data_IF_407723744388
#
_entry.id   IF_407723744388
#
_cell.length_a   1.000
_cell.length_b   1.000
_cell.length_c   1.000
_cell.angle_alpha   90.00
_cell.angle_beta   90.00
_cell.angle_gamma   90.00
#
_symmetry.space_group_name_H-M   'P 1'
#
loop_
_entity.id
_entity.type
_entity.pdbx_description
1 polymer ?
#
# COMPACT_ATOMS: atom_id res chain seq x y z
N UNK A 1 77.30 37.95 -10.78
CA UNK A 1 75.70 38.12 -11.78
C UNK A 1 75.80 36.35 -11.96
N UNK A 2 75.10 35.62 -11.72
CA UNK A 2 74.94 34.31 -12.09
C UNK A 2 73.27 34.32 -11.96
N UNK A 3 72.71 33.86 -12.76
CA UNK A 3 70.98 33.83 -12.91
C UNK A 3 70.37 32.45 -11.86
N UNK A 4 69.36 33.13 -11.09
CA UNK A 4 68.86 32.08 -10.28
C UNK A 4 67.10 32.24 -11.34
N UNK A 5 67.38 30.69 -11.80
CA UNK A 5 66.57 30.97 -13.20
C UNK A 5 65.19 29.78 -12.44
N UNK A 6 64.10 30.49 -11.49
CA UNK A 6 63.03 30.07 -10.89
C UNK A 6 62.10 28.89 -11.42
N UNK A 7 62.74 27.77 -11.71
CA UNK A 7 61.72 26.81 -12.66
C UNK A 7 60.53 26.80 -11.30
N UNK A 8 59.33 27.62 -12.61
CA UNK A 8 57.74 27.48 -11.65
C UNK A 8 57.50 25.45 -12.40
N UNK A 9 57.16 25.35 -11.22
CA UNK A 9 56.82 23.67 -11.81
C UNK A 9 55.11 24.18 -12.40
N UNK A 10 55.22 23.36 -13.93
CA UNK A 10 53.92 23.93 -14.23
C UNK A 10 52.85 23.04 -13.42
N UNK A 11 51.61 23.36 -12.79
CA UNK A 11 50.61 23.54 -12.85
C UNK A 11 49.81 22.56 -13.51
N UNK A 12 50.00 21.35 -13.74
CA UNK A 12 49.44 20.37 -14.29
C UNK A 12 47.70 20.62 -13.32
N UNK A 13 46.78 20.94 -14.30
CA UNK A 13 45.41 21.00 -13.99
C UNK A 13 45.58 19.38 -14.63
N UNK A 14 45.46 18.62 -14.03
CA UNK A 14 45.21 17.01 -13.86
C UNK A 14 43.70 17.36 -14.27
N UNK A 15 43.27 17.31 -15.36
CA UNK A 15 41.59 17.19 -15.80
C UNK A 15 41.47 15.53 -15.07
N UNK A 16 40.75 15.36 -13.85
CA UNK A 16 40.39 14.18 -14.16
C UNK A 16 39.44 13.27 -14.74
N UNK A 17 39.82 12.68 -15.35
CA UNK A 17 38.71 12.01 -16.34
C UNK A 17 37.64 11.12 -15.37
N UNK A 18 36.07 11.27 -15.29
CA UNK A 18 35.09 10.53 -15.00
C UNK A 18 35.55 9.42 -14.84
N UNK A 19 35.50 8.47 -13.98
CA UNK A 19 35.72 7.11 -14.04
C UNK A 19 34.53 6.28 -15.21
N UNK A 20 34.52 5.66 -16.22
CA UNK A 20 33.48 5.29 -17.05
C UNK A 20 32.06 5.26 -16.30
N UNK A 21 31.78 4.76 -15.08
CA UNK A 21 31.11 4.52 -14.12
C UNK A 21 30.42 5.59 -13.39
N UNK A 22 30.92 6.85 -14.05
CA UNK A 22 30.81 8.32 -13.58
C UNK A 22 29.30 8.55 -14.78
N UNK A 23 28.32 9.06 -13.90
CA UNK A 23 27.43 9.97 -14.13
C UNK A 23 26.86 11.15 -13.93
N UNK A 24 27.21 11.70 -15.01
CA UNK A 24 26.52 13.26 -14.39
C UNK A 24 25.24 13.86 -14.14
N UNK A 25 24.45 13.84 -13.05
CA UNK A 25 23.07 14.61 -12.61
C UNK A 25 22.87 15.72 -13.69
N UNK A 26 21.84 15.53 -14.19
CA UNK A 26 20.88 16.59 -14.79
C UNK A 26 20.35 17.42 -14.11
N UNK A 27 20.47 18.44 -14.19
CA UNK A 27 18.99 19.20 -13.32
C UNK A 27 17.58 19.05 -13.26
N UNK A 28 17.45 18.38 -14.19
CA UNK A 28 16.08 17.31 -14.65
C UNK A 28 15.97 16.24 -13.20
N UNK A 29 16.70 15.70 -13.21
CA UNK A 29 17.39 14.72 -12.40
C UNK A 29 17.21 14.71 -10.67
N UNK A 30 17.67 15.70 -10.42
CA UNK A 30 17.87 16.38 -9.47
C UNK A 30 16.40 17.08 -8.61
N UNK A 31 16.34 17.83 -9.56
CA UNK A 31 14.61 18.34 -9.62
C UNK A 31 13.44 16.76 -9.18
N UNK A 32 13.55 15.87 -10.17
CA UNK A 32 12.81 14.82 -9.29
C UNK A 32 13.41 13.98 -8.87
N UNK A 33 14.26 14.00 -8.10
CA UNK A 33 14.47 13.41 -6.88
C UNK A 33 13.84 14.23 -5.67
N UNK A 34 14.30 15.69 -5.84
CA UNK A 34 13.90 16.47 -4.50
C UNK A 34 12.24 16.49 -4.41
N UNK A 35 11.52 16.23 -5.64
CA UNK A 35 9.85 16.12 -6.04
C UNK A 35 9.40 14.78 -4.92
N UNK A 36 10.11 13.78 -5.25
CA UNK A 36 10.39 12.52 -4.60
C UNK A 36 10.19 12.74 -3.27
N UNK A 37 11.74 12.98 -2.52
CA UNK A 37 11.47 13.05 -1.70
C UNK A 37 10.95 13.97 -0.74
N UNK A 38 10.23 15.06 -1.63
CA UNK A 38 9.77 16.05 -0.82
C UNK A 38 8.20 15.23 -0.51
N UNK A 39 8.00 14.40 -0.95
CA UNK A 39 6.43 13.64 -0.88
C UNK A 39 6.80 13.01 0.91
N UNK A 40 7.65 12.50 1.18
CA UNK A 40 8.25 11.95 2.57
C UNK A 40 8.15 12.58 3.64
N UNK A 41 6.75 12.13 4.35
CA UNK A 41 6.60 13.20 5.64
C UNK A 41 7.25 13.34 6.49
N UNK A 42 8.08 12.18 6.58
CA UNK A 42 9.27 12.38 8.02
C UNK A 42 10.62 13.01 7.36
N UNK A 43 10.85 14.00 7.99
CA UNK A 43 12.02 14.63 7.17
C UNK A 43 13.41 13.90 7.43
N UNK A 44 13.45 12.97 8.90
CA UNK A 44 14.51 12.11 8.81
C UNK A 44 14.62 10.66 7.39
N UNK A 45 13.93 10.98 7.00
CA UNK A 45 13.87 10.15 5.80
C UNK A 45 13.68 10.28 4.21
N UNK A 46 13.75 11.68 4.37
CA UNK A 46 13.77 12.43 2.70
C UNK A 46 14.93 12.41 2.71
N UNK A 47 16.00 12.74 3.35
CA UNK A 47 17.73 12.33 2.82
C UNK A 47 18.18 11.27 1.93
N UNK A 48 17.63 10.15 2.83
CA UNK A 48 17.83 8.68 2.19
C UNK A 48 17.04 8.55 1.16
N UNK A 49 16.02 9.22 0.83
CA UNK A 49 15.10 8.91 -0.32
C UNK A 49 15.46 9.79 -1.43
N UNK A 50 15.94 11.18 -1.68
CA UNK A 50 16.86 11.99 -2.02
C UNK A 50 17.48 11.41 -3.15
N UNK A 51 18.60 10.62 -2.11
CA UNK A 51 19.88 9.74 -2.61
C UNK A 51 19.45 8.20 -3.56
N UNK A 52 18.39 7.97 -2.88
CA UNK A 52 18.27 6.74 -3.75
C UNK A 52 17.35 7.41 -4.97
N UNK A 53 16.31 8.26 -4.97
CA UNK A 53 15.58 9.21 -6.40
C UNK A 53 17.25 9.64 -7.03
N UNK A 54 18.31 9.86 -6.93
CA UNK A 54 19.44 10.16 -7.76
C UNK A 54 19.73 8.81 -7.87
N UNK A 55 20.12 7.85 -7.37
CA UNK A 55 20.72 6.60 -7.71
C UNK A 55 20.27 5.70 -8.97
N UNK A 56 18.67 5.63 -8.57
CA UNK A 56 17.68 5.31 -9.60
C UNK A 56 17.76 5.91 -11.10
N UNK A 57 17.70 7.37 -11.23
CA UNK A 57 17.52 8.26 -12.12
C UNK A 57 19.11 7.93 -12.98
N UNK A 58 20.19 7.82 -12.29
CA UNK A 58 21.48 7.84 -12.82
C UNK A 58 21.77 6.59 -13.40
N UNK A 59 21.50 5.45 -12.28
CA UNK A 59 21.55 3.72 -13.00
C UNK A 59 20.77 3.32 -14.34
N UNK A 60 19.52 4.55 -14.49
CA UNK A 60 18.82 3.95 -15.60
C UNK A 60 19.58 5.00 -16.89
N UNK A 61 20.25 6.18 -16.25
CA UNK A 61 20.70 6.89 -17.91
C UNK A 61 22.11 5.59 -17.97
N UNK A 62 23.14 5.50 -17.08
CA UNK A 62 24.18 4.47 -16.58
C UNK A 62 23.75 3.31 -18.06
N UNK A 63 22.58 2.70 -17.89
CA UNK A 63 21.87 1.38 -18.60
C UNK A 63 21.43 1.56 -20.18
N UNK A 64 20.92 2.83 -20.59
CA UNK A 64 20.71 3.81 -21.63
C UNK A 64 21.84 3.81 -22.01
N UNK A 65 22.67 4.51 -21.44
CA UNK A 65 23.80 4.79 -22.40
C UNK A 65 24.88 3.34 -23.15
N UNK A 66 24.25 2.59 -22.84
CA UNK A 66 25.24 0.91 -22.80
C UNK A 66 24.72 -0.10 -23.69
N UNK A 67 23.40 0.29 -23.45
CA UNK A 67 22.63 -0.19 -24.21
C UNK A 67 21.09 0.00 -24.33
N UNK A 68 20.70 0.11 -25.76
CA UNK A 68 19.06 0.85 -25.88
C UNK A 68 18.05 -0.53 -25.45
N UNK A 69 19.11 -2.04 -25.52
CA UNK A 69 17.83 -2.93 -25.64
C UNK A 69 17.20 -3.25 -24.09
N UNK A 70 17.69 -2.59 -23.13
CA UNK A 70 17.32 -2.95 -21.91
C UNK A 70 15.50 -2.16 -21.86
N UNK A 71 14.71 -3.33 -21.31
CA UNK A 71 13.44 -3.04 -21.01
C UNK A 71 13.75 -2.14 -19.40
N UNK A 72 13.18 -1.17 -19.12
CA UNK A 72 13.55 -0.79 -17.43
C UNK A 72 11.86 -0.44 -17.35
N UNK A 73 11.49 -1.38 -16.28
CA UNK A 73 10.45 -0.98 -15.74
C UNK A 73 10.28 -0.34 -14.22
N UNK A 74 9.87 0.81 -13.63
CA UNK A 74 9.87 0.88 -12.51
C UNK A 74 8.51 1.18 -11.61
N UNK A 75 7.16 0.51 -12.27
CA UNK A 75 6.21 1.14 -11.39
C UNK A 75 6.01 0.02 -10.28
N UNK A 76 6.69 -1.23 -9.96
CA UNK A 76 6.77 -1.55 -8.47
C UNK A 76 8.07 -0.99 -7.89
N UNK A 77 8.86 0.36 -8.18
CA UNK A 77 10.19 0.65 -7.59
C UNK A 77 9.25 1.31 -5.85
N UNK A 78 10.02 0.58 -4.73
CA UNK A 78 9.90 0.94 -3.51
C UNK A 78 10.18 3.02 -3.84
N UNK A 79 11.31 3.35 -4.35
CA UNK A 79 11.31 5.07 -4.22
C UNK A 79 10.34 5.64 -4.90
N UNK A 80 9.32 4.91 -5.82
CA UNK A 80 8.34 5.75 -6.26
C UNK A 80 6.85 5.62 -5.58
N UNK A 81 7.13 4.89 -4.50
CA UNK A 81 5.76 4.64 -3.35
C UNK A 81 6.36 5.51 -2.38
N UNK A 82 5.77 6.40 -2.01
CA UNK A 82 5.87 6.83 -0.55
C UNK A 82 5.79 6.28 0.74
N UNK A 83 4.92 5.66 0.32
CA UNK A 83 4.57 4.26 1.81
C UNK A 83 5.76 3.69 2.11
N UNK A 84 6.01 2.86 0.91
CA UNK A 84 7.62 2.12 0.65
C UNK A 84 8.84 2.68 1.10
N UNK A 85 9.27 4.15 0.26
CA UNK A 85 9.97 4.75 0.54
C UNK A 85 10.47 5.14 2.35
N UNK A 86 8.98 5.41 2.71
CA UNK A 86 9.17 5.72 3.94
C UNK A 86 9.50 4.51 4.70
N UNK A 87 9.34 3.55 4.81
CA UNK A 87 9.92 2.26 5.44
C UNK A 87 10.75 1.51 4.74
N UNK A 88 11.00 1.32 3.86
CA UNK A 88 12.54 0.33 3.29
C UNK A 88 13.72 1.50 2.44
N UNK A 89 14.08 1.95 3.33
CA UNK A 89 15.26 2.59 2.71
C UNK A 89 16.32 2.70 1.69
N UNK A 90 15.57 1.81 0.71
CA UNK A 90 16.68 1.42 -0.22
C UNK A 90 15.86 1.06 -1.68
N UNK A 91 16.34 1.37 -2.87
CA UNK A 91 15.68 1.32 -4.25
C UNK A 91 15.60 -0.74 -4.80
N UNK A 92 14.47 -0.79 -4.20
CA UNK A 92 14.10 -1.81 -4.59
C UNK A 92 12.62 -2.62 -5.65
N UNK A 93 12.50 -3.47 -6.15
CA UNK A 93 12.23 -3.99 -7.26
C UNK A 93 11.85 -3.24 -8.66
N UNK A 94 13.25 -2.62 -8.64
CA UNK A 94 13.77 -2.15 -10.07
C UNK A 94 13.31 -3.24 -10.86
N UNK A 95 12.69 -3.79 -12.24
CA UNK A 95 13.19 -4.23 -13.43
C UNK A 95 13.38 -3.80 -14.52
N UNK A 96 14.85 -4.55 -14.76
CA UNK A 96 15.33 -4.67 -16.07
C UNK A 96 15.15 -5.61 -17.07
N UNK A 97 14.31 -6.10 -18.33
CA UNK A 97 14.13 -7.16 -18.54
C UNK A 97 13.04 -8.09 -17.37
N UNK A 98 13.19 -9.22 -17.33
CA UNK A 98 13.22 -10.39 -16.23
C UNK A 98 13.67 -9.85 -15.01
N UNK A 99 14.39 -9.37 -14.63
CA UNK A 99 15.40 -9.10 -13.26
C UNK A 99 15.04 -8.30 -12.37
N UNK A 100 14.93 -8.74 -11.52
CA UNK A 100 14.62 -7.73 -10.32
C UNK A 100 16.18 -7.07 -10.03
N UNK A 101 16.51 -6.17 -9.70
CA UNK A 101 17.57 -5.53 -9.17
C UNK A 101 16.98 -4.39 -7.78
N UNK A 102 17.84 -3.98 -7.39
CA UNK A 102 18.05 -3.48 -5.67
C UNK A 102 19.17 -2.54 -5.87
N UNK A 103 18.73 -1.43 -5.57
CA UNK A 103 20.24 -0.65 -5.71
C UNK A 103 20.25 -0.29 -3.91
N UNK A 104 21.99 -0.46 -3.85
CA UNK A 104 22.25 0.03 -2.35
C UNK A 104 22.94 1.78 -2.57
N UNK A 105 22.27 2.31 -1.80
CA UNK A 105 22.84 4.08 -2.52
C UNK A 105 23.53 4.42 -0.73
N UNK A 106 24.96 4.82 -1.47
CA UNK A 106 25.49 5.76 0.06
C UNK A 106 26.04 6.81 -0.75
N UNK A 107 26.02 7.57 0.04
CA UNK A 107 27.00 9.15 -0.05
C UNK A 107 28.38 8.58 0.13
N UNK A 108 28.70 8.24 0.71
CA UNK A 108 30.21 8.12 0.78
C UNK A 108 30.58 6.35 1.46
N UNK A 109 31.79 5.90 0.63
CA UNK A 109 32.26 4.70 1.55
C UNK A 109 33.45 5.24 2.55
N UNK A 110 33.23 5.56 4.03
CA UNK A 110 33.78 5.15 4.84
C UNK A 110 34.79 4.17 5.33
N UNK A 111 33.49 3.70 5.60
CA UNK A 111 33.94 2.04 6.00
C UNK A 111 34.34 0.55 5.65
N UNK A 112 34.81 0.55 4.35
CA UNK A 112 34.96 -0.72 3.36
C UNK A 112 33.67 -1.53 4.00
N UNK A 113 32.20 -1.12 4.02
CA UNK A 113 31.54 -1.51 4.38
C UNK A 113 30.27 -1.12 3.92
N UNK A 114 28.81 -1.58 3.59
CA UNK A 114 27.72 -1.00 3.40
C UNK A 114 27.13 -1.26 3.85
N UNK A 115 25.45 -1.08 4.64
CA UNK A 115 25.05 -0.97 4.77
C UNK A 115 23.68 -1.88 3.80
N UNK A 116 22.63 -3.05 4.46
CA UNK A 116 21.32 -3.48 3.65
C UNK A 116 20.55 -4.13 4.76
N UNK A 117 19.40 -3.10 4.69
CA UNK A 117 18.63 -3.41 5.19
C UNK A 117 17.32 -4.78 4.94
N UNK A 118 17.54 -5.49 6.28
CA UNK A 118 17.09 -6.88 6.18
C UNK A 118 15.75 -7.03 5.66
N UNK A 119 14.94 -6.28 4.82
CA UNK A 119 14.04 -6.14 4.17
C UNK A 119 14.19 -6.82 2.34
N UNK A 120 15.14 -6.02 2.10
CA UNK A 120 15.45 -6.52 0.41
C UNK A 120 16.91 -8.27 0.86
N UNK A 121 16.85 -8.54 2.09
CA UNK A 121 17.85 -9.39 2.02
C UNK A 121 16.78 -11.03 2.64
N UNK A 122 15.71 -10.72 3.53
CA UNK A 122 14.88 -12.23 3.75
C UNK A 122 13.80 -11.98 3.30
N UNK A 123 13.10 -10.85 2.84
CA UNK A 123 11.60 -10.94 2.56
C UNK A 123 11.45 -11.15 0.65
N UNK A 124 11.07 -12.10 0.65
CA UNK A 124 11.42 -12.68 -0.89
C UNK A 124 10.35 -11.66 -2.05
N UNK A 125 9.44 -11.03 -1.48
CA UNK A 125 8.97 -10.03 -1.86
C UNK A 125 9.60 -8.91 -2.51
N UNK A 126 10.89 -8.79 -1.71
CA UNK A 126 12.05 -7.55 -2.30
C UNK A 126 13.36 -7.97 -2.51
N UNK A 127 13.61 -9.12 -2.50
CA UNK A 127 14.86 -9.47 -2.75
C UNK A 127 15.12 -10.14 -4.47
N UNK A 128 16.05 -8.79 -4.81
CA UNK A 128 16.06 -8.68 -6.44
C UNK A 128 17.48 -9.80 -6.83
N UNK A 129 17.21 -9.86 -7.81
CA UNK A 129 18.21 -11.06 -8.48
C UNK A 129 19.47 -10.37 -8.62
N UNK A 130 20.02 -9.34 -8.44
CA UNK A 130 21.19 -8.51 -8.42
C UNK A 130 21.31 -7.50 -7.43
N UNK A 131 21.86 -7.00 -6.53
CA UNK A 131 22.21 -5.55 -5.55
C UNK A 131 23.14 -4.98 -6.31
N UNK A 132 23.04 -4.05 -6.67
CA UNK A 132 24.20 -2.74 -7.30
C UNK A 132 24.32 -1.59 -6.41
N UNK A 133 26.09 -1.60 -5.49
CA UNK A 133 26.28 -0.55 -5.37
C UNK A 133 26.32 0.46 -6.05
N UNK A 134 25.63 1.56 -5.44
CA UNK A 134 25.49 3.24 -5.75
C UNK A 134 26.24 3.71 -5.26
N UNK A 135 26.90 4.94 -5.57
CA UNK A 135 27.61 6.03 -4.84
C UNK A 135 27.13 7.40 -5.49
N UNK A 136 26.37 8.27 -4.18
CA UNK A 136 25.92 9.38 -4.87
C UNK A 136 27.02 10.37 -4.40
N UNK A 137 27.88 11.25 -5.50
CA UNK A 137 28.55 12.54 -4.84
C UNK A 137 27.82 13.70 -5.29
N UNK A 138 26.82 13.90 -4.18
CA UNK A 138 26.08 15.27 -4.29
C UNK A 138 26.60 16.23 -4.58
N UNK A 139 27.77 16.62 -3.99
CA UNK A 139 28.74 17.94 -3.78
C UNK A 139 28.98 18.38 -5.46
N UNK A 140 29.51 16.76 -6.10
CA UNK A 140 29.90 17.19 -7.53
C UNK A 140 28.74 16.54 -8.76
N UNK A 141 28.08 16.44 -8.24
CA UNK A 141 26.67 16.24 -9.17
C UNK A 141 26.86 14.89 -9.70
N UNK A 142 27.04 14.07 -9.14
CA UNK A 142 27.38 12.67 -9.97
C UNK A 142 27.35 11.49 -9.14
N UNK A 143 27.12 10.31 -9.81
CA UNK A 143 27.16 9.37 -9.17
C UNK A 143 28.03 8.28 -9.89
N UNK A 144 28.36 6.88 -8.90
CA UNK A 144 29.17 6.26 -9.38
C UNK A 144 28.53 4.63 -9.37
N UNK A 145 28.50 3.96 -10.38
CA UNK A 145 27.78 2.46 -10.03
C UNK A 145 29.54 2.15 -9.67
N UNK A 146 29.65 1.27 -8.61
CA UNK A 146 30.81 0.32 -8.01
C UNK A 146 31.13 -0.52 -7.95
N UNK A 147 29.95 -1.27 -8.71
CA UNK A 147 29.71 -2.45 -8.41
C UNK A 147 28.64 -3.39 -8.64
N UNK A 148 28.30 -4.65 -8.49
CA UNK A 148 26.94 -5.38 -8.23
C UNK A 148 27.37 -6.74 -7.40
N UNK A 149 26.36 -7.60 -7.26
CA UNK A 149 26.40 -8.84 -5.98
C UNK A 149 25.27 -9.46 -6.63
N UNK A 150 24.78 -10.86 -7.11
CA UNK A 150 24.13 -11.53 -7.17
C UNK A 150 23.57 -12.52 -5.98
N UNK A 151 22.18 -12.41 -5.53
CA UNK A 151 21.15 -12.99 -5.01
C UNK A 151 22.00 -14.15 -4.03
N UNK A 152 22.12 -15.05 -5.08
CA UNK A 152 22.94 -16.50 -4.77
C UNK A 152 24.22 -16.32 -4.18
N UNK A 153 25.08 -15.18 -4.67
CA UNK A 153 26.46 -15.06 -4.26
C UNK A 153 26.26 -14.88 -2.71
N UNK A 154 25.12 -13.61 -2.50
CA UNK A 154 25.49 -12.81 -1.26
C UNK A 154 24.33 -13.82 -0.42
N UNK A 155 23.36 -15.02 -0.62
CA UNK A 155 23.12 -15.85 0.19
C UNK A 155 23.94 -17.32 0.90
N UNK A 156 25.09 -17.46 -0.44
CA UNK A 156 26.16 -18.57 -0.20
C UNK A 156 27.29 -17.62 1.23
N UNK A 157 27.41 -16.31 0.89
CA UNK A 157 28.75 -15.83 1.60
C UNK A 157 27.82 -15.56 2.82
N UNK A 158 26.31 -14.70 3.33
CA UNK A 158 25.90 -15.06 4.77
C UNK A 158 25.92 -16.67 5.42
N UNK A 159 25.43 -17.38 4.33
CA UNK A 159 25.45 -18.51 5.34
C UNK A 159 27.09 -19.08 5.44
N UNK A 160 28.02 -19.21 4.88
CA UNK A 160 29.43 -19.36 5.40
C UNK A 160 29.73 -18.03 6.23
N UNK A 161 29.59 -17.26 6.51
CA UNK A 161 30.00 -16.09 7.54
C UNK A 161 29.00 -16.51 8.44
N UNK A 162 27.73 -16.69 8.41
CA UNK A 162 26.94 -16.89 9.30
C UNK A 162 26.71 -15.22 10.13
N UNK A 163 26.49 -14.72 8.88
CA UNK A 163 26.58 -13.16 9.28
C UNK A 163 24.50 -12.55 9.81
N UNK A 164 24.57 -12.60 10.86
CA UNK A 164 23.47 -11.73 11.37
C UNK A 164 22.83 -10.01 11.49
N UNK A 165 21.48 -9.86 11.47
CA UNK A 165 21.16 -8.67 11.29
C UNK A 165 21.27 -8.21 12.95
N UNK A 166 21.57 -6.85 12.91
CA UNK A 166 22.32 -5.60 13.48
C UNK A 166 20.62 -5.38 14.12
N UNK A 167 20.92 -5.06 15.20
CA UNK A 167 19.08 -4.11 15.95
C UNK A 167 18.69 -3.34 15.33
N UNK A 168 19.32 -2.52 14.19
CA UNK A 168 18.29 -1.41 13.74
C UNK A 168 17.90 -2.32 12.18
N UNK A 169 17.80 -3.82 12.18
CA UNK A 169 17.27 -4.49 11.31
C UNK A 169 18.20 -3.88 10.08
N UNK A 170 19.44 -3.97 9.98
CA UNK A 170 20.57 -4.83 8.89
C UNK A 170 21.67 -5.04 8.62
N UNK A 171 21.93 -5.10 7.36
CA UNK A 171 23.09 -6.17 7.42
C UNK A 171 24.55 -4.91 6.87
N UNK A 172 25.64 -5.52 7.75
CA UNK A 172 26.74 -5.01 7.35
C UNK A 172 27.43 -5.99 6.43
N UNK A 173 27.99 -5.02 5.16
CA UNK A 173 28.44 -6.14 4.14
C UNK A 173 29.57 -5.65 3.51
N UNK A 174 30.64 -6.12 3.83
CA UNK A 174 32.05 -5.96 2.95
C UNK A 174 31.99 -5.59 1.75
N UNK A 175 32.51 -4.45 1.35
CA UNK A 175 32.07 -4.04 -0.01
C UNK A 175 33.26 -4.83 -1.33
N UNK A 176 33.97 -5.49 -0.80
CA UNK A 176 34.75 -6.89 -1.18
C UNK A 176 33.98 -7.92 -2.02
N UNK A 177 32.93 -8.06 -0.87
CA UNK A 177 31.70 -8.68 -1.70
C UNK A 177 31.51 -8.41 -3.66
N UNK A 178 31.57 -6.58 -3.43
CA UNK A 178 31.05 -6.80 -4.75
C UNK A 178 32.04 -6.67 -5.60
N UNK A 179 31.30 -7.32 -7.05
CA UNK A 179 32.00 -7.56 -8.57
C UNK A 179 32.61 -5.99 -8.84
N UNK A 180 33.71 -5.62 -8.52
CA UNK A 180 33.85 -3.80 -9.30
C UNK A 180 33.89 -3.92 -10.50
N UNK A 181 33.57 -4.96 -11.42
CA UNK A 181 33.27 -4.88 -12.84
C UNK A 181 32.07 -4.08 -13.86
N UNK A 182 31.35 -3.55 -13.23
CA UNK A 182 30.06 -3.09 -13.39
C UNK A 182 29.46 -3.52 -14.46
N UNK A 183 30.76 -3.86 -15.81
CA UNK A 183 30.10 -4.16 -17.50
C UNK A 183 29.90 -5.19 -17.40
N UNK A 184 30.54 -6.26 -16.13
CA UNK A 184 29.61 -7.44 -15.92
C UNK A 184 28.33 -7.62 -15.83
N UNK A 185 27.63 -6.82 -15.62
CA UNK A 185 26.31 -6.86 -14.61
C UNK A 185 25.68 -6.77 -16.45
N UNK A 186 26.27 -5.86 -16.96
CA UNK A 186 25.37 -5.98 -18.37
C UNK A 186 25.78 -7.05 -19.61
N UNK A 187 26.84 -8.03 -19.16
CA UNK A 187 26.84 -9.12 -19.90
C UNK A 187 25.55 -10.62 -19.50
N UNK A 188 25.70 -10.05 -18.16
CA UNK A 188 24.45 -11.17 -17.35
C UNK A 188 23.23 -10.86 -17.84
N UNK A 189 22.38 -9.09 -17.63
CA UNK A 189 21.36 -8.94 -17.52
C UNK A 189 21.32 -9.24 -19.42
N UNK A 190 21.91 -9.00 -20.32
CA UNK A 190 22.15 -9.65 -21.93
C UNK A 190 21.87 -11.23 -22.16
N UNK A 191 22.78 -11.66 -21.59
CA UNK A 191 22.95 -13.34 -21.56
C UNK A 191 22.54 -14.32 -20.66
N UNK A 192 22.31 -13.67 -19.28
CA UNK A 192 21.38 -14.86 -18.64
C UNK A 192 19.89 -15.12 -18.63
N UNK A 193 19.40 -16.09 -18.28
CA UNK A 193 17.91 -16.22 -17.92
C UNK A 193 17.17 -16.15 -16.75
N UNK A 194 16.16 -15.51 -16.46
CA UNK A 194 16.36 -14.82 -14.41
C UNK A 194 16.29 -16.05 -14.06
N UNK A 195 16.31 -17.51 -14.29
CA UNK A 195 16.00 -18.63 -13.88
C UNK A 195 17.05 -19.24 -13.27
N UNK A 196 18.27 -18.37 -14.18
CA UNK A 196 20.20 -19.21 -13.28
C UNK A 196 20.27 -18.57 -11.91
N UNK A 197 19.30 -17.46 -11.70
CA UNK A 197 19.25 -17.06 -10.23
C UNK A 197 17.68 -17.35 -9.38
N UNK A 198 17.59 -18.74 -9.53
CA UNK A 198 15.67 -18.64 -8.59
C UNK A 198 16.20 -17.63 -7.43
N UNK A 199 14.96 -17.14 -7.49
CA UNK A 199 14.60 -16.47 -6.18
C UNK A 199 13.43 -16.99 -5.31
N UNK A 200 13.59 -16.78 -3.67
CA UNK A 200 12.82 -17.66 -3.13
C UNK A 200 11.32 -17.24 -3.44
N UNK A 201 10.57 -18.35 -3.12
CA UNK A 201 9.40 -18.20 -3.24
C UNK A 201 8.47 -17.60 -2.08
N UNK A 202 7.54 -16.30 -2.78
CA UNK A 202 6.41 -15.63 -1.52
C UNK A 202 5.74 -16.64 -0.17
N UNK A 203 6.09 -16.98 0.57
CA UNK A 203 4.99 -17.56 1.65
C UNK A 203 3.55 -17.48 1.25
N UNK A 204 2.48 -18.37 0.89
CA UNK A 204 1.20 -18.14 0.67
C UNK A 204 0.58 -18.16 2.05
N UNK A 205 0.78 -18.32 3.40
CA UNK A 205 0.56 -18.30 4.86
C UNK A 205 0.67 -17.23 5.41
N UNK A 206 0.96 -15.84 4.50
CA UNK A 206 0.66 -14.63 5.28
C UNK A 206 -0.41 -13.94 5.91
N UNK A 207 -1.63 -14.51 5.20
CA UNK A 207 -2.98 -13.95 6.01
C UNK A 207 -2.64 -14.83 6.79
N UNK A 208 -2.31 -16.15 7.18
CA UNK A 208 -2.59 -16.72 8.52
C UNK A 208 -1.53 -15.91 9.89
N UNK A 209 -0.32 -15.94 9.92
CA UNK A 209 0.52 -14.93 10.01
C UNK A 209 0.30 -13.79 10.57
N UNK A 210 -0.74 -13.17 9.55
CA UNK A 210 -1.47 -11.95 10.27
C UNK A 210 -2.22 -11.79 11.22
N UNK A 211 -3.30 -13.02 10.87
CA UNK A 211 -4.12 -13.42 12.00
C UNK A 211 -3.49 -13.66 13.39
N UNK A 212 -2.21 -14.39 13.58
CA UNK A 212 -2.00 -14.84 14.82
C UNK A 212 -1.17 -13.32 15.35
N UNK A 213 -0.91 -12.16 14.93
CA UNK A 213 0.03 -11.02 15.33
C UNK A 213 -0.56 -10.07 15.14
N UNK A 214 -2.23 -9.61 14.80
CA UNK A 214 -3.35 -9.02 14.91
C UNK A 214 -3.23 -7.85 16.35
N UNK A 215 -3.54 -8.67 16.81
CA UNK A 215 -3.88 -8.84 18.36
C UNK A 215 -2.78 -7.71 19.13
N UNK A 216 -1.39 -7.93 18.78
CA UNK A 216 -0.27 -7.48 18.88
C UNK A 216 -0.39 -5.78 18.21
N UNK A 217 -0.33 -6.37 16.24
CA UNK A 217 -0.27 -4.78 15.53
C UNK A 217 -1.22 -3.97 16.53
N UNK A 218 -2.42 -4.27 16.52
CA UNK A 218 -3.78 -3.26 16.79
C UNK A 218 -3.29 -2.42 18.17
N UNK A 219 -2.59 -3.00 18.79
CA UNK A 219 -1.87 -2.38 20.27
C UNK A 219 -0.64 -1.45 20.11
N UNK A 220 0.20 -1.84 19.08
CA UNK A 220 1.61 -1.50 18.95
C UNK A 220 1.38 -0.65 17.87
N UNK A 221 1.19 -0.40 16.90
CA UNK A 221 1.18 0.39 15.50
C UNK A 221 0.71 1.88 15.68
N UNK A 222 -0.39 2.29 16.61
CA UNK A 222 -0.26 3.68 17.41
C UNK A 222 0.22 4.65 17.38
N UNK A 223 1.32 3.30 18.30
CA UNK A 223 2.45 4.07 19.00
C UNK A 223 3.49 4.71 18.11
N UNK A 224 4.00 4.59 16.44
CA UNK A 224 4.54 4.25 15.65
C UNK A 224 4.26 6.90 15.26
N UNK A 225 3.20 7.02 15.94
CA UNK A 225 2.86 7.88 16.01
C UNK A 225 4.01 8.91 16.32
N UNK A 226 5.08 8.44 17.74
CA UNK A 226 5.80 9.15 18.32
C UNK A 226 7.28 8.50 18.38
N UNK A 227 7.49 7.14 17.14
CA UNK A 227 8.77 6.47 17.52
C UNK A 227 8.77 5.57 16.42
N UNK A 228 9.96 5.24 16.01
CA UNK A 228 10.55 4.27 14.78
C UNK A 228 9.78 3.16 14.57
N UNK A 229 9.67 2.52 13.99
CA UNK A 229 9.12 1.22 13.76
C UNK A 229 9.84 -0.09 14.09
N UNK A 230 11.38 0.30 14.08
CA UNK A 230 12.04 -0.89 15.21
C UNK A 230 11.82 -0.59 16.18
N UNK A 231 11.90 0.42 16.64
CA UNK A 231 11.45 0.36 18.61
C UNK A 231 9.93 -0.01 18.71
N UNK A 232 9.02 -0.15 18.30
CA UNK A 232 7.67 -0.60 18.23
C UNK A 232 7.61 -2.12 17.97
N UNK A 233 7.56 -2.47 16.61
CA UNK A 233 7.72 -3.80 16.58
C UNK A 233 9.02 -4.69 16.41
N UNK A 234 8.74 -6.25 16.66
CA UNK A 234 9.45 -6.79 16.67
C UNK A 234 10.19 -7.26 14.82
N UNK A 235 10.62 -7.56 14.66
CA UNK A 235 10.71 -7.82 13.31
C UNK A 235 10.22 -9.29 12.05
N UNK A 236 8.98 -10.19 13.08
CA UNK A 236 8.13 -10.42 12.61
C UNK A 236 6.63 -9.97 12.91
N UNK A 237 6.62 -9.24 13.72
CA UNK A 237 5.05 -8.31 13.01
C UNK A 237 6.06 -7.76 12.01
N UNK A 238 7.21 -6.76 11.70
CA UNK A 238 7.07 -5.67 11.04
C UNK A 238 7.45 -6.41 9.61
N UNK A 239 7.53 -7.47 9.42
CA UNK A 239 7.59 -8.47 7.92
C UNK A 239 6.39 -8.52 7.55
N UNK A 240 4.87 -8.57 8.50
CA UNK A 240 3.78 -8.40 8.02
C UNK A 240 3.24 -7.45 8.20
N UNK A 241 3.82 -6.17 8.63
CA UNK A 241 3.60 -4.75 7.91
C UNK A 241 3.72 -4.44 6.86
N UNK A 242 5.10 -4.78 6.49
CA UNK A 242 6.05 -4.58 4.95
C UNK A 242 5.66 -5.73 3.99
N UNK A 243 4.55 -6.46 4.04
CA UNK A 243 4.19 -7.26 2.79
C UNK A 243 2.61 -7.15 2.61
N UNK A 244 2.03 -6.27 3.60
CA UNK A 244 0.67 -6.22 3.14
C UNK A 244 0.58 -4.21 2.37
N UNK A 245 -0.14 -4.38 1.57
CA UNK A 245 0.30 -2.71 1.56
C UNK A 245 -1.25 -1.80 1.82
N UNK A 246 -2.40 -2.23 2.40
CA UNK A 246 -3.18 -1.46 2.98
C UNK A 246 -2.52 -0.78 4.49
N UNK A 247 -1.65 -1.76 5.26
CA UNK A 247 -1.08 -1.53 6.45
C UNK A 247 0.27 -0.42 6.00
N UNK A 248 1.28 -0.83 5.10
CA UNK A 248 2.29 0.29 4.63
C UNK A 248 1.53 2.03 4.47
N UNK A 249 0.09 1.43 3.90
CA UNK A 249 -0.69 2.80 3.81
C UNK A 249 -1.10 3.59 4.84
N UNK A 250 -1.44 2.77 5.65
CA UNK A 250 -2.14 3.04 6.94
C UNK A 250 -1.00 3.67 7.75
N UNK A 251 0.07 2.98 8.12
CA UNK A 251 1.42 4.00 8.46
C UNK A 251 1.66 5.06 8.02
N UNK A 252 1.87 5.20 6.68
CA UNK A 252 2.44 6.20 6.04
C UNK A 252 1.44 6.88 6.53
N UNK A 253 0.26 6.92 6.45
CA UNK A 253 -1.12 8.33 6.65
C UNK A 253 -1.27 8.50 8.53
N UNK A 254 -0.29 7.99 9.05
CA UNK A 254 -1.07 7.68 10.83
C UNK A 254 -0.52 9.29 11.26
N UNK A 255 0.18 10.27 10.56
CA UNK A 255 0.48 11.64 11.10
C UNK A 255 -1.32 12.37 10.76
N UNK A 256 -1.76 12.37 9.43
CA UNK A 256 -3.02 12.63 9.47
C UNK A 256 -4.63 12.60 9.78
N UNK A 257 -3.97 11.42 10.64
CA UNK A 257 -5.44 10.69 11.27
C UNK A 257 -5.35 11.55 13.05
N UNK A 258 -6.00 13.05 12.71
CA UNK A 258 -5.95 13.69 14.31
C UNK A 258 -7.03 13.01 14.74
N UNK A 259 -7.10 11.61 15.43
CA UNK A 259 -8.08 10.73 16.12
C UNK A 259 -7.22 10.32 17.75
N UNK A 260 -8.60 10.37 18.12
CA UNK A 260 -8.24 9.35 19.59
C UNK A 260 -7.49 8.07 19.32
N UNK A 261 -6.72 7.63 20.34
CA UNK A 261 -5.70 6.60 20.36
C UNK A 261 -7.21 4.88 19.79
N UNK A 262 -8.20 5.48 20.57
CA UNK A 262 -9.21 4.68 20.44
C UNK A 262 -9.50 3.99 19.48
N UNK A 263 -9.92 5.28 18.42
CA UNK A 263 -10.25 5.28 17.14
C UNK A 263 -9.40 4.98 15.99
N UNK A 264 -7.99 5.24 16.19
CA UNK A 264 -6.78 4.59 15.22
C UNK A 264 -6.85 2.94 15.72
N UNK A 265 -7.14 2.31 16.90
CA UNK A 265 -7.17 0.96 17.25
C UNK A 265 -8.77 0.53 16.63
N UNK A 266 -9.79 1.50 16.48
CA UNK A 266 -11.11 0.72 15.49
C UNK A 266 -10.80 1.11 14.07
N UNK A 267 -10.27 1.75 13.61
CA UNK A 267 -9.67 1.95 12.15
C UNK A 267 -8.84 1.02 11.52
N UNK A 268 -7.78 0.50 12.31
CA UNK A 268 -6.42 -0.63 12.25
C UNK A 268 -7.88 -1.67 12.56
N UNK A 269 -8.40 -2.03 13.08
CA UNK A 269 -9.50 -3.40 13.47
C UNK A 269 -10.34 -3.22 12.35
N UNK A 270 -10.90 -2.08 11.59
CA UNK A 270 -11.67 -2.34 10.66
C UNK A 270 -10.44 -2.90 9.29
N UNK A 271 -9.01 -2.50 9.14
CA UNK A 271 -8.34 -2.58 8.06
C UNK A 271 -8.48 -4.11 8.02
N UNK A 272 -7.68 -4.87 9.22
CA UNK A 272 -7.41 -5.96 8.92
C UNK A 272 -9.27 -6.98 8.95
N UNK A 273 -10.15 -6.90 8.84
CA UNK A 273 -11.51 -7.52 8.53
C UNK A 273 -11.10 -6.87 7.17
N UNK A 274 -10.92 -5.86 6.32
CA UNK A 274 -10.92 -5.86 5.32
C UNK A 274 -9.52 -6.91 4.34
N UNK A 275 -8.45 -6.58 4.88
CA UNK A 275 -7.50 -7.80 4.60
C UNK A 275 -8.04 -9.18 4.48
N UNK A 276 -8.21 -9.74 5.92
CA UNK A 276 -8.29 -10.79 6.11
C UNK A 276 -9.53 -12.11 6.24
N UNK A 277 -10.79 -11.32 5.94
CA UNK A 277 -12.01 -11.83 5.55
C UNK A 277 -12.35 -12.02 4.19
N UNK A 278 -12.88 -12.59 3.56
CA UNK A 278 -14.20 -12.31 2.13
C UNK A 278 -14.83 -11.17 2.71
N UNK A 279 -14.88 -10.81 0.90
CA UNK A 279 -15.81 -9.74 0.96
C UNK A 279 -17.53 -9.86 -0.03
N UNK A 280 -18.58 -9.45 0.14
CA UNK A 280 -19.62 -10.16 -0.26
C UNK A 280 -19.50 -9.32 -1.66
N UNK A 281 -19.59 -9.60 -2.84
CA UNK A 281 -19.59 -9.41 -3.81
C UNK A 281 -20.87 -8.40 -4.41
N UNK A 282 -21.00 -7.50 -4.59
CA UNK A 282 -22.67 -6.39 -4.56
C UNK A 282 -22.70 -6.68 -6.17
N UNK A 283 -21.10 -6.74 -7.05
CA UNK A 283 -21.54 -6.69 -8.31
C UNK A 283 -22.21 -7.52 -9.42
N UNK A 284 -22.10 -8.83 -8.18
CA UNK A 284 -23.41 -9.73 -8.89
C UNK A 284 -24.58 -9.74 -8.57
N UNK A 285 -25.19 -8.61 -7.86
CA UNK A 285 -26.54 -8.63 -7.80
C UNK A 285 -27.22 -7.83 -8.56
N UNK A 286 -26.32 -7.11 -9.47
CA UNK A 286 -26.60 -6.61 -11.01
C UNK A 286 -26.90 -7.65 -11.90
N UNK A 287 -27.10 -8.79 -11.54
CA UNK A 287 -27.31 -10.09 -12.27
C UNK A 287 -28.58 -10.77 -11.99
N UNK A 288 -29.08 -10.20 -10.46
CA UNK A 288 -29.95 -11.04 -9.61
C UNK A 288 -29.55 -12.64 -8.53
N UNK A 289 -27.95 -12.22 -8.64
CA UNK A 289 -27.37 -13.42 -8.21
C UNK A 289 -26.40 -12.96 -6.99
N UNK A 290 -26.46 -13.74 -6.23
CA UNK A 290 -25.78 -13.82 -4.29
C UNK A 290 -24.44 -14.51 -5.13
N UNK A 291 -23.17 -14.06 -4.23
CA UNK A 291 -22.38 -15.14 -3.85
C UNK A 291 -22.24 -15.89 -2.69
N UNK A 292 -21.32 -16.84 -2.69
CA UNK A 292 -21.77 -17.99 -1.44
C UNK A 292 -21.84 -16.87 -0.13
N UNK A 293 -21.70 -15.98 0.18
CA UNK A 293 -21.01 -15.32 1.30
C UNK A 293 -22.39 -15.05 1.44
N UNK A 294 -23.46 -14.02 0.71
CA UNK A 294 -24.42 -13.08 1.05
C UNK A 294 -25.59 -14.55 1.23
N UNK A 295 -25.28 -15.92 0.40
CA UNK A 295 -26.72 -16.80 0.60
C UNK A 295 -26.82 -17.07 1.93
N UNK A 296 -28.14 -17.32 2.18
CA UNK A 296 -28.83 -17.49 3.25
C UNK A 296 -28.78 -16.19 4.04
N UNK A 297 -28.08 -15.56 4.10
CA UNK A 297 -27.70 -14.38 4.78
C UNK A 297 -28.58 -12.89 4.19
N UNK A 298 -28.53 -12.80 3.06
CA UNK A 298 -28.88 -11.68 2.60
C UNK A 298 -30.28 -12.57 1.30
N UNK A 299 -31.42 -11.78 1.19
CA UNK A 299 -32.19 -12.04 0.17
C UNK A 299 -32.56 -11.03 -0.89
N UNK A 300 -32.44 -11.00 -2.23
CA UNK A 300 -32.81 -10.28 -3.39
C UNK A 300 -33.82 -9.34 -3.38
N UNK A 301 -33.97 -8.25 -3.67
CA UNK A 301 -34.83 -7.16 -3.85
C UNK A 301 -35.33 -7.49 -5.34
N UNK A 302 -36.60 -7.99 -5.65
CA UNK A 302 -37.82 -8.01 -6.87
C UNK A 302 -37.10 -6.43 -7.41
N UNK A 303 -36.81 -6.82 -8.56
CA UNK A 303 -37.00 -5.47 -9.77
C UNK A 303 -37.98 -5.05 -9.50
N UNK A 304 -38.24 -3.65 -9.56
CA UNK A 304 -38.80 -2.84 -8.82
C UNK A 304 -39.77 -2.60 -9.52
N UNK A 305 -41.04 -3.20 -9.27
CA UNK A 305 -42.22 -3.50 -9.92
C UNK A 305 -43.38 -3.59 -9.05
N UNK A 306 -44.38 -2.50 -8.79
CA UNK A 306 -45.20 -3.11 -7.36
C UNK A 306 -46.23 -4.35 -7.66
N UNK A 307 -46.00 -5.10 -6.82
CA UNK A 307 -47.02 -5.95 -6.61
C UNK A 307 -48.04 -6.13 -5.12
N UNK A 308 -48.89 -5.87 -5.12
CA UNK A 308 -49.52 -5.62 -3.38
C UNK A 308 -49.54 -6.83 -2.73
N UNK A 309 -49.28 -7.24 -1.72
CA UNK A 309 -48.79 -8.33 -1.26
C UNK A 309 -48.41 -7.15 0.35
N UNK A 310 -49.59 -7.43 1.41
CA UNK A 310 -49.58 -6.65 2.19
C UNK A 310 -48.06 -7.00 3.49
N UNK A 311 -47.36 -5.65 3.61
CA UNK A 311 -46.28 -5.82 4.21
C UNK A 311 -44.87 -6.48 3.97
N UNK A 312 -44.44 -6.74 2.99
CA UNK A 312 -43.44 -7.46 2.22
C UNK A 312 -42.52 -6.15 2.66
N UNK A 313 -40.68 -6.79 2.81
CA UNK A 313 -40.16 -6.08 2.59
C UNK A 313 -39.50 -5.38 1.26
N UNK A 314 -40.20 -5.76 0.32
CA UNK A 314 -40.27 -4.81 -1.18
C UNK A 314 -41.31 -3.63 -1.06
N UNK A 315 -42.26 -4.14 -0.06
CA UNK A 315 -43.09 -2.55 -0.40
C UNK A 315 -42.76 -1.85 0.46
N UNK A 316 -42.01 -2.20 2.20
CA UNK A 316 -40.82 -1.29 2.88
C UNK A 316 -40.03 -0.59 1.70
N UNK A 317 -39.36 -0.84 0.87
CA UNK A 317 -38.04 -0.49 0.12
C UNK A 317 -38.73 0.60 -0.83
N UNK A 318 -39.75 -0.19 -1.15
CA UNK A 318 -40.99 1.02 -2.58
C UNK A 318 -40.99 2.69 -1.41
N UNK A 319 -41.36 1.95 0.01
CA UNK A 319 -41.79 3.37 0.52
C UNK A 319 -40.84 4.09 0.82
N UNK A 320 -39.40 3.59 1.14
CA UNK A 320 -38.28 4.51 2.06
C UNK A 320 -38.27 4.88 0.76
N UNK A 321 -37.81 4.29 -0.50
CA UNK A 321 -37.03 4.82 -2.10
C UNK A 321 -37.96 5.97 -2.60
N UNK A 322 -39.65 6.05 -2.34
CA UNK A 322 -40.12 7.30 -2.22
C UNK A 322 -39.80 8.37 -1.58
N UNK A 323 -39.70 7.97 -0.67
CA UNK A 323 -39.04 9.32 0.56
C UNK A 323 -37.51 9.81 -0.15
N UNK A 324 -36.61 8.91 -0.20
CA UNK A 324 -35.52 9.57 -0.56
C UNK A 324 -35.35 10.05 -2.12
N UNK A 325 -36.03 9.96 -2.85
CA UNK A 325 -36.29 10.42 -4.16
C UNK A 325 -37.06 11.59 -4.13
N UNK A 326 -38.00 12.12 -3.04
CA UNK A 326 -38.57 13.45 -2.17
C UNK A 326 -37.40 14.29 -1.82
N UNK A 327 -35.99 13.69 -1.22
CA UNK A 327 -34.83 14.35 -0.42
C UNK A 327 -33.97 14.42 -1.39
N UNK A 328 -34.07 14.32 -3.04
CA UNK A 328 -33.18 14.57 -4.10
C UNK A 328 -32.64 13.49 -3.98
N UNK A 329 -32.51 12.47 -3.51
CA UNK A 329 -31.53 10.91 -3.97
C UNK A 329 -32.10 10.17 -5.01
N UNK A 330 -31.55 10.15 -6.37
CA UNK A 330 -32.14 9.49 -7.14
C UNK A 330 -31.63 8.02 -7.35
N UNK A 331 -32.16 6.88 -7.08
CA UNK A 331 -31.60 5.59 -7.68
C UNK A 331 -32.11 5.44 -8.57
N UNK A 332 -31.24 4.74 -9.48
CA UNK A 332 -31.05 4.55 -10.94
C UNK A 332 -31.99 3.46 -11.14
N UNK A 333 -32.63 2.94 -12.22
CA UNK A 333 -33.29 2.01 -12.48
C UNK A 333 -32.22 0.82 -12.71
N UNK A 334 -31.33 1.00 -13.06
CA UNK A 334 -30.41 -0.54 -13.14
C UNK A 334 -29.60 -0.83 -11.99
N UNK A 335 -30.44 -0.03 -10.80
CA UNK A 335 -29.60 -0.29 -9.32
C UNK A 335 -30.10 -2.08 -9.14
N UNK A 336 -29.54 -2.78 -8.43
CA UNK A 336 -30.02 -3.53 -7.68
C UNK A 336 -29.95 -3.99 -6.11
N UNK A 337 -30.44 -4.39 -5.87
CA UNK A 337 -29.98 -4.87 -4.07
C UNK A 337 -30.29 -6.03 -2.96
N UNK A 338 -30.61 -5.91 -2.18
CA UNK A 338 -30.56 -7.46 -0.82
C UNK A 338 -30.88 -6.27 0.07
N UNK A 339 -31.54 -7.39 0.88
CA UNK A 339 -31.42 -7.08 2.40
C UNK A 339 -31.63 -8.21 3.15
N UNK A 340 -31.00 -8.00 4.43
CA UNK A 340 -30.70 -8.69 5.77
C UNK A 340 -31.22 -8.29 7.05
N UNK A 341 -32.14 -9.12 7.64
CA UNK A 341 -32.79 -9.19 9.09
C UNK A 341 -31.52 -9.22 10.17
N UNK A 342 -31.53 -8.59 11.06
CA UNK A 342 -30.59 -8.84 11.77
C UNK A 342 -30.45 -8.78 13.56
N UNK A 343 -30.35 -9.22 13.93
CA UNK A 343 -30.85 -8.89 15.63
C UNK A 343 -30.00 -8.09 16.72
N UNK A 344 -30.30 -7.35 17.20
CA UNK A 344 -29.05 -5.99 17.67
C UNK A 344 -29.33 -5.98 19.18
N UNK A 345 -28.92 -6.60 20.30
CA UNK A 345 -29.48 -6.07 21.93
C UNK A 345 -30.60 -7.35 21.73
N UNK A 346 -31.67 -7.80 20.91
CA UNK A 346 -32.61 -8.73 21.01
C UNK A 346 -33.45 -7.22 20.01
N UNK A 347 -33.26 -6.57 19.64
CA UNK A 347 -33.83 -5.43 18.53
C UNK A 347 -34.09 -5.75 17.33
N UNK A 348 -34.64 -6.31 16.81
CA UNK A 348 -34.75 -6.54 15.26
C UNK A 348 -34.68 -5.43 14.27
N UNK A 349 -33.75 -5.49 13.15
CA UNK A 349 -33.62 -4.49 12.35
C UNK A 349 -33.52 -4.82 10.83
N UNK A 350 -33.90 -4.43 10.10
CA UNK A 350 -33.50 -4.80 8.98
C UNK A 350 -32.42 -3.60 8.20
N UNK A 351 -30.87 -4.27 7.65
CA UNK A 351 -30.68 -3.42 6.16
C UNK A 351 -30.80 -3.68 5.08
N UNK A 352 -31.25 -2.66 4.11
CA UNK A 352 -31.41 -2.95 3.02
C UNK A 352 -29.69 -2.71 2.17
N UNK A 353 -29.24 -3.18 1.34
CA UNK A 353 -28.22 -2.67 0.35
C UNK A 353 -28.53 -2.52 -1.00
N UNK A 354 -28.37 -1.95 -1.48
CA UNK A 354 -28.60 -1.17 -2.94
C UNK A 354 -27.42 -1.06 -3.70
N UNK A 355 -26.80 -1.57 -4.83
CA UNK A 355 -25.76 -0.70 -5.65
C UNK A 355 -26.22 -0.70 -7.22
N UNK A 356 -25.04 0.30 -7.69
CA UNK A 356 -25.33 0.21 -9.01
C UNK A 356 -23.52 0.90 -9.54
N UNK A 357 -23.78 0.56 -10.96
CA UNK A 357 -22.12 0.59 -11.47
C UNK A 357 -22.43 2.92 -11.92
N UNK A 358 -21.65 3.39 -11.75
CA UNK A 358 -21.50 4.16 -12.30
C UNK A 358 -20.61 4.63 -13.59
N UNK A 359 -21.39 4.91 -14.65
CA UNK A 359 -20.98 5.31 -16.10
C UNK A 359 -20.62 6.33 -16.27
N UNK A 360 -19.16 6.68 -15.63
CA UNK A 360 -18.66 8.29 -16.20
C UNK A 360 -17.59 7.97 -16.68
N UNK A 361 -17.18 8.96 -17.99
CA UNK A 361 -16.46 9.00 -18.86
C UNK A 361 -14.93 9.10 -18.02
N UNK A 362 -15.34 10.27 -17.13
CA UNK A 362 -14.18 10.42 -16.42
C UNK A 362 -13.55 9.35 -15.48
N UNK A 363 -14.60 8.44 -15.11
CA UNK A 363 -14.36 7.85 -13.83
C UNK A 363 -15.36 6.20 -13.84
N UNK A 364 -14.69 5.19 -15.44
CA UNK A 364 -15.49 3.98 -15.73
C UNK A 364 -15.43 2.98 -14.84
N UNK A 365 -14.70 3.22 -13.91
CA UNK A 365 -14.73 1.98 -12.73
C UNK A 365 -15.31 2.56 -11.33
N UNK A 366 -15.90 3.24 -11.41
CA UNK A 366 -16.38 3.38 -9.65
C UNK A 366 -17.97 2.98 -9.58
N UNK A 367 -18.45 2.84 -8.78
CA UNK A 367 -19.71 2.24 -8.01
C UNK A 367 -20.23 2.83 -7.35
N UNK A 368 -21.65 2.49 -6.64
CA UNK A 368 -22.27 2.96 -5.29
C UNK A 368 -22.62 2.01 -4.39
N UNK A 369 -22.81 2.00 -3.08
CA UNK A 369 -23.57 1.36 -1.97
C UNK A 369 -24.06 2.30 -1.42
N UNK A 370 -25.57 2.35 -1.46
CA UNK A 370 -26.64 2.88 -0.73
C UNK A 370 -26.45 1.52 0.17
N UNK A 371 -26.76 2.45 1.77
CA UNK A 371 -27.12 1.81 2.74
C UNK A 371 -28.52 2.09 3.15
N UNK A 372 -29.58 1.61 3.69
CA UNK A 372 -30.93 2.16 4.72
C UNK A 372 -30.90 0.92 5.87
N UNK A 373 -30.65 1.18 7.39
CA UNK A 373 -30.96 0.37 8.22
C UNK A 373 -32.30 0.62 9.07
N UNK A 374 -33.15 0.13 8.94
CA UNK A 374 -34.78 0.52 9.68
C UNK A 374 -34.95 -0.43 10.83
N UNK A 375 -35.98 -0.60 11.31
CA UNK A 375 -36.81 -1.40 11.78
C UNK A 375 -37.90 -2.18 11.08
N UNK A 376 -37.92 -3.51 11.26
CA UNK A 376 -39.23 -4.19 10.55
C UNK A 376 -40.55 -3.18 10.64
N UNK A 377 -41.29 -3.12 9.75
CA UNK A 377 -42.22 -2.98 10.07
C UNK A 377 -42.46 -1.10 9.68
N UNK A 378 -41.17 -0.57 9.62
CA UNK A 378 -40.90 1.01 9.86
C UNK A 378 -41.08 1.49 11.32
N UNK A 379 -40.88 0.93 12.42
CA UNK A 379 -41.41 1.55 13.59
C UNK A 379 -40.06 2.36 13.80
N UNK A 380 -40.37 3.38 14.82
CA UNK A 380 -39.46 4.24 15.51
C UNK A 380 -38.10 3.42 15.72
N UNK A 381 -36.60 3.95 15.32
CA UNK A 381 -35.61 3.68 15.84
C UNK A 381 -35.27 3.64 17.06
N UNK A 382 -34.71 2.64 17.28
CA UNK A 382 -34.44 2.76 19.10
C UNK A 382 -32.81 4.03 19.04
N UNK A 383 -33.20 4.52 20.31
CA UNK A 383 -32.29 5.80 20.62
C UNK A 383 -30.67 5.08 20.58
N UNK A 384 -29.68 6.25 20.32
CA UNK A 384 -27.89 5.69 20.20
C UNK A 384 -28.09 4.56 19.10
N UNK A 385 -28.78 4.32 17.97
CA UNK A 385 -28.86 3.66 17.04
C UNK A 385 -27.43 4.20 15.88
N UNK A 386 -26.52 3.36 15.60
CA UNK A 386 -25.61 4.42 15.04
C UNK A 386 -25.62 3.33 13.55
N UNK A 387 -25.39 3.50 12.48
CA UNK A 387 -24.89 2.88 11.39
C UNK A 387 -23.37 3.76 10.93
N UNK A 388 -21.82 2.78 10.81
CA UNK A 388 -21.03 3.46 10.14
C UNK A 388 -20.68 2.74 8.69
N UNK A 389 -19.80 3.00 8.03
CA UNK A 389 -19.18 3.12 7.17
C UNK A 389 -17.78 3.22 6.72
N UNK A 390 -16.86 1.94 6.76
CA UNK A 390 -15.06 2.43 6.74
C UNK A 390 -14.87 1.82 5.22
N UNK A 391 -14.00 2.50 5.37
CA UNK A 391 -13.18 1.82 4.11
C UNK A 391 -11.34 1.39 4.31
N UNK A 392 -10.16 1.26 3.81
CA UNK A 392 -9.15 1.36 3.87
C UNK A 392 -8.68 2.40 4.75
N UNK A 393 -9.13 4.01 3.74
CA UNK A 393 -8.73 5.16 4.40
C UNK A 393 -8.99 5.78 5.69
N UNK A 394 -10.42 4.71 6.11
CA UNK A 394 -10.73 5.48 7.73
C UNK A 394 -12.33 5.63 7.66
N UNK A 395 -13.05 6.13 8.56
CA UNK A 395 -14.68 5.77 8.46
C UNK A 395 -15.03 7.11 7.57
N UNK A 396 -15.63 6.10 6.55
CA UNK A 396 -16.42 7.39 5.59
C UNK A 396 -17.58 8.27 5.94
N UNK A 397 -18.39 7.73 6.63
CA UNK A 397 -19.75 7.53 7.38
C UNK A 397 -20.60 7.10 8.55
N UNK A 398 -20.45 7.85 9.92
CA UNK A 398 -21.44 7.19 10.66
C UNK A 398 -22.41 8.30 10.91
N UNK A 399 -23.86 7.48 11.05
CA UNK A 399 -25.06 7.81 11.33
C UNK A 399 -25.31 8.01 12.22
N UNK A 400 -26.56 8.43 13.27
CA UNK A 400 -26.64 7.88 14.66
C UNK A 400 -28.19 8.87 14.20
N UNK A 401 -28.93 7.74 15.14
CA UNK A 401 -29.92 8.28 15.05
C UNK A 401 -30.85 9.71 16.07
N UNK A 402 -30.99 10.68 15.53
CA UNK A 402 -31.65 11.69 15.79
C UNK A 402 -32.96 11.65 16.47
N UNK A 403 -33.43 12.31 17.81
CA UNK A 403 -34.60 11.19 18.22
C UNK A 403 -36.01 12.55 17.56
N UNK A 404 -35.36 13.64 17.70
CA UNK A 404 -36.16 14.98 17.36
C UNK A 404 -36.63 14.48 15.80
N UNK A 405 -36.16 14.13 14.88
CA UNK A 405 -36.54 14.35 13.35
C UNK A 405 -37.69 12.82 13.48
N UNK A 406 -37.42 11.96 14.22
CA UNK A 406 -38.75 10.74 14.34
C UNK A 406 -38.48 9.99 13.14
N UNK A 407 -37.12 9.98 12.80
CA UNK A 407 -37.11 8.99 11.04
C UNK A 407 -37.39 7.61 11.88
N UNK A 408 -37.67 6.69 10.64
CA UNK A 408 -37.95 5.67 11.04
C UNK A 408 -36.94 4.49 10.01
N UNK A 409 -35.99 5.18 9.61
CA UNK A 409 -34.78 4.68 9.43
C UNK A 409 -33.26 5.75 9.09
N UNK A 410 -31.91 5.10 8.97
CA UNK A 410 -31.06 5.68 8.60
C UNK A 410 -30.58 5.56 7.21
N UNK A 411 -30.05 6.53 6.73
CA UNK A 411 -28.93 5.70 5.47
C UNK A 411 -27.80 6.43 5.06
N UNK A 412 -27.08 6.01 4.34
CA UNK A 412 -26.00 6.43 3.59
C UNK A 412 -25.37 6.13 2.62
N UNK A 413 -24.83 6.93 1.88
CA UNK A 413 -24.80 6.49 0.11
C UNK A 413 -22.84 6.69 0.14
N UNK A 414 -22.10 5.61 -0.07
CA UNK A 414 -21.00 5.71 -0.56
C UNK A 414 -20.50 5.43 -1.52
N UNK A 415 -19.24 6.32 -2.25
CA UNK A 415 -19.07 6.26 -3.77
C UNK A 415 -17.72 5.36 -3.61
N UNK A 416 -17.39 4.22 -4.57
CA UNK A 416 -15.75 4.00 -4.27
C UNK A 416 -15.44 3.34 -5.85
N UNK A 417 -13.74 2.66 -5.78
CA UNK A 417 -13.73 2.24 -6.99
C UNK A 417 -14.05 0.76 -6.95
N UNK A 418 -13.81 -0.16 -7.86
CA UNK A 418 -14.26 -1.90 -8.14
C UNK A 418 -12.90 -2.15 -7.30
N UNK A 419 -11.87 -1.36 -7.00
CA UNK A 419 -11.16 -2.37 -5.80
C UNK A 419 -11.27 -2.07 -4.47
N UNK A 420 -11.70 -1.02 -4.06
CA UNK A 420 -12.38 -0.57 -2.71
C UNK A 420 -13.35 -1.76 -2.16
N UNK A 421 -12.96 -1.40 -1.09
CA UNK A 421 -14.40 -2.28 -0.04
C UNK A 421 -15.02 -1.53 0.81
N UNK A 422 -16.21 -1.81 1.45
CA UNK A 422 -16.48 -1.07 1.93
C UNK A 422 -17.19 -2.27 3.18
N UNK A 423 -16.48 -1.91 4.49
CA UNK A 423 -17.07 -2.12 5.57
C UNK A 423 -18.22 -1.39 6.59
N UNK A 424 -19.33 -2.14 6.95
CA UNK A 424 -20.78 -1.64 7.56
C UNK A 424 -20.48 -2.17 8.79
N UNK A 425 -20.52 -1.20 9.55
CA UNK A 425 -21.30 -1.86 11.11
C UNK A 425 -22.46 -1.13 11.70
N UNK A 426 -23.05 -1.85 12.24
CA UNK A 426 -24.38 -1.21 13.04
C UNK A 426 -24.71 -1.53 14.63
N UNK A 427 -24.51 -0.42 15.35
CA UNK A 427 -23.93 -0.16 16.65
C UNK A 427 -25.08 0.26 17.20
N UNK A 428 -25.50 -0.14 18.96
CA UNK A 428 -26.54 0.15 19.45
C UNK A 428 -25.91 0.76 21.12
N UNK A 429 -26.08 1.87 21.52
CA UNK A 429 -25.14 2.21 22.60
C UNK A 429 -23.62 1.65 22.84
N UNK A 430 -23.47 2.18 23.87
CA UNK A 430 -21.62 1.75 24.32
C UNK A 430 -21.44 0.34 24.23
N UNK A 431 -21.08 -0.34 23.40
CA UNK A 431 -20.39 -1.70 23.47
C UNK A 431 -21.35 -2.71 22.33
N UNK A 432 -22.19 -2.90 22.21
CA UNK A 432 -23.21 -3.83 21.38
C UNK A 432 -22.96 -3.28 19.90
N UNK A 433 -22.03 -4.02 19.24
CA UNK A 433 -21.97 -3.62 17.72
C UNK A 433 -21.51 -5.14 16.59
N UNK A 434 -22.82 -4.99 15.65
CA UNK A 434 -22.35 -5.80 14.80
C UNK A 434 -22.00 -5.34 13.52
N UNK A 435 -20.87 -6.04 13.09
CA UNK A 435 -19.90 -5.86 11.85
C UNK A 435 -20.57 -6.72 10.99
N UNK A 436 -20.53 -6.30 9.68
CA UNK A 436 -21.01 -7.47 8.52
C UNK A 436 -19.66 -7.21 8.01
N UNK A 437 -19.63 -8.56 6.85
CA UNK A 437 -18.59 -8.94 5.76
C UNK A 437 -18.94 -7.85 5.18
N UNK A 438 -17.22 -7.54 4.24
CA UNK A 438 -17.00 -6.37 3.75
C UNK A 438 -18.20 -6.15 1.86
N UNK A 439 -18.15 -5.15 1.75
CA UNK A 439 -19.08 -4.98 0.41
C UNK A 439 -17.90 -5.02 -0.51
N UNK A 440 -17.70 -5.66 -1.84
CA UNK A 440 -16.87 -5.71 -2.46
C UNK A 440 -17.60 -5.45 -4.05
N UNK A 441 -16.87 -4.98 -5.13
CA UNK A 441 -17.41 -4.76 -6.39
C UNK A 441 -16.97 -5.24 -7.36
N UNK A 442 -16.92 -6.05 -8.07
CA UNK A 442 -16.44 -7.05 -8.97
C UNK A 442 -17.39 -7.67 -10.14
N UNK A 443 -17.80 -7.57 -11.37
CA UNK A 443 -18.48 -7.68 -12.76
C UNK A 443 -17.76 -8.83 -13.40
N UNK A 444 -16.92 -9.49 -12.77
CA UNK A 444 -16.18 -10.82 -13.31
C UNK A 444 -17.18 -11.89 -12.86
N UNK A 445 -17.18 -12.69 -13.88
CA UNK A 445 -18.74 -14.01 -14.18
C UNK A 445 -17.56 -15.25 -13.55
#
# INVERSE_FOLDING_TARGET
MTNLSTEIKPMTLEFEQLPPEAILLSQSQINQAIELSGQIKDESKQWQTYLNALSLSAFETWLDSRSSSFNINRDECTVLQPGLASLIPTVANLKVGEFKICLITTGSFIDEQVDITRVVVDLPEYIPHFYVLVEVLEEEGQVVIQGFLSYKELSSRQQRVNLQPDSDWTYSIPLAWFCNEADKLLLYLCCLESAAIPLPTIPTNRAENLELVKEELIRNLPQLQTKDIREVLTWEQATVVLTNSELIDWVYNLDQIEISTTSLQQHLSDIFQLITQPAINVGRWLWDELDTLAEGTWNLLPNIAPQPVMRSPVEEFTVISSQLQQKGLKIPVQARGAYQDLSLAGVPLRLYAVTWHLLSESEPNSWTLLLILGTPALESLPHNLKLRVSDQTGILVEQEVNPELGNSYLFTRVVGNFDEKFLVSVSLGDGVEVTLPAFAFDISR
#
